data_IF_588855928361
#
_entry.id   IF_588855928361
#
_cell.length_a   1.000
_cell.length_b   1.000
_cell.length_c   1.000
_cell.angle_alpha   90.00
_cell.angle_beta   90.00
_cell.angle_gamma   90.00
#
_symmetry.space_group_name_H-M   'P 1'
#
loop_
_entity.id
_entity.type
_entity.pdbx_description
1 polymer ?
#
# COMPACT_ATOMS: atom_id res chain seq x y z
N UNK A 1 -16.14 5.14 -14.50
CA UNK A 1 -16.29 5.02 -12.61
C UNK A 1 -14.60 5.80 -12.60
N UNK A 2 -14.09 6.77 -11.76
CA UNK A 2 -13.10 7.21 -11.01
C UNK A 2 -12.40 6.00 -10.59
N UNK A 3 -10.73 6.20 -10.63
CA UNK A 3 -10.35 5.27 -9.85
C UNK A 3 -10.35 5.07 -8.87
N UNK A 4 -10.14 5.89 -8.01
CA UNK A 4 -11.01 5.93 -6.22
C UNK A 4 -12.28 5.04 -6.00
N UNK A 5 -13.06 5.33 -6.83
CA UNK A 5 -14.29 4.42 -6.69
C UNK A 5 -14.47 3.53 -6.99
N UNK A 6 -13.91 2.68 -8.08
CA UNK A 6 -13.13 0.94 -8.21
C UNK A 6 -12.46 0.50 -7.08
N UNK A 7 -11.19 1.25 -6.51
CA UNK A 7 -10.78 0.87 -4.91
C UNK A 7 -11.56 0.95 -4.47
N UNK A 8 -12.37 1.90 -4.26
CA UNK A 8 -13.47 1.38 -2.97
C UNK A 8 -14.37 -0.06 -2.82
N UNK A 9 -14.75 0.27 -4.33
CA UNK A 9 -15.48 -1.17 -4.43
C UNK A 9 -15.04 -2.03 -4.17
N UNK A 10 -13.53 -2.19 -4.79
CA UNK A 10 -12.77 -3.41 -4.59
C UNK A 10 -11.98 -3.75 -3.52
N UNK A 11 -12.05 -2.72 -2.53
CA UNK A 11 -11.16 -3.04 -1.25
C UNK A 11 -10.90 -4.55 -0.91
N UNK A 12 -11.91 -5.03 -0.43
CA UNK A 12 -12.06 -6.44 -0.10
C UNK A 12 -11.38 -7.16 -0.50
N UNK A 13 -12.05 -7.39 -2.21
CA UNK A 13 -11.12 -8.73 -3.20
C UNK A 13 -10.19 -7.84 -3.01
N UNK A 14 -9.37 -6.62 -3.18
CA UNK A 14 -7.89 -6.30 -2.86
C UNK A 14 -7.06 -6.87 -1.98
N UNK A 15 -7.47 -6.33 -0.83
CA UNK A 15 -6.85 -6.96 0.15
C UNK A 15 -6.52 -8.38 -0.05
N UNK A 16 -7.81 -9.09 -0.18
CA UNK A 16 -7.36 -10.47 -0.30
C UNK A 16 -6.64 -11.35 -1.09
N UNK A 17 -6.47 -10.29 -2.86
CA UNK A 17 -5.44 -10.75 -3.55
C UNK A 17 -4.26 -10.41 -2.91
N UNK A 18 -3.87 -9.35 -2.18
CA UNK A 18 -2.48 -9.17 -2.02
C UNK A 18 -2.53 -10.15 -0.79
N UNK A 19 -3.03 -10.59 -0.08
CA UNK A 19 -3.05 -11.40 0.86
C UNK A 19 -2.68 -12.84 0.39
N UNK A 20 -3.23 -13.44 -0.74
CA UNK A 20 -2.82 -14.54 -1.27
C UNK A 20 -1.68 -14.83 -2.02
N UNK A 21 -1.01 -13.44 -2.82
CA UNK A 21 0.13 -13.19 -3.44
C UNK A 21 1.58 -12.99 -2.33
N UNK A 22 0.80 -12.72 -1.04
CA UNK A 22 2.31 -12.51 -0.20
C UNK A 22 2.69 -14.10 0.34
N UNK A 23 1.41 -14.71 0.69
CA UNK A 23 1.29 -16.27 1.02
C UNK A 23 1.93 -17.17 0.35
N UNK A 24 2.17 -16.49 -1.15
CA UNK A 24 2.78 -17.52 -2.43
C UNK A 24 4.17 -17.30 -2.57
N UNK A 25 4.58 -15.85 -1.96
CA UNK A 25 6.02 -15.10 -2.08
C UNK A 25 6.87 -16.02 -0.83
N UNK A 26 7.81 -16.56 -1.82
CA UNK A 26 9.27 -17.25 -0.51
C UNK A 26 9.46 -15.86 0.59
N UNK A 27 9.74 -14.79 -0.22
CA UNK A 27 10.19 -14.17 0.53
C UNK A 27 9.55 -13.77 1.65
N UNK A 28 8.41 -13.80 2.00
CA UNK A 28 7.43 -12.99 2.67
C UNK A 28 6.56 -14.43 3.18
N UNK A 29 6.54 -15.49 3.19
CA UNK A 29 5.70 -16.81 3.68
C UNK A 29 6.54 -17.42 4.89
N UNK A 30 7.42 -17.28 5.02
CA UNK A 30 8.49 -18.09 5.99
C UNK A 30 8.34 -17.38 7.54
N UNK A 31 8.02 -16.39 7.24
CA UNK A 31 6.90 -15.86 9.05
C UNK A 31 5.89 -16.84 9.21
N UNK A 32 5.45 -17.39 10.24
CA UNK A 32 4.37 -17.90 10.91
C UNK A 32 3.04 -16.95 11.63
N UNK A 33 2.45 -16.00 10.62
CA UNK A 33 1.50 -15.23 10.96
C UNK A 33 0.10 -15.36 10.14
N UNK A 34 -0.98 -14.74 11.31
CA UNK A 34 -2.38 -14.85 10.92
C UNK A 34 -2.39 -14.27 9.75
N UNK A 35 -3.70 -14.34 9.24
CA UNK A 35 -4.22 -13.02 7.61
C UNK A 35 -4.12 -11.98 8.37
N UNK A 36 -4.94 -12.07 9.68
CA UNK A 36 -4.86 -10.92 10.39
C UNK A 36 -3.38 -9.79 10.52
N UNK A 37 -2.57 -10.68 11.18
CA UNK A 37 -1.39 -10.46 11.40
C UNK A 37 -0.42 -9.96 10.18
N UNK A 38 -0.48 -10.57 9.30
CA UNK A 38 -0.13 -10.19 7.65
C UNK A 38 -0.97 -8.95 7.04
N UNK A 39 -2.00 -9.25 7.38
CA UNK A 39 -2.66 -7.98 6.55
C UNK A 39 -2.18 -6.77 7.31
N UNK A 40 -2.29 -6.59 8.60
CA UNK A 40 -1.63 -5.50 9.49
C UNK A 40 -2.49 -4.32 9.01
N UNK A 41 -1.43 -3.14 8.74
CA UNK A 41 -2.43 -2.15 8.51
C UNK A 41 -2.47 -1.52 6.78
N UNK A 42 -2.95 -2.98 6.03
CA UNK A 42 -2.90 -2.49 4.54
C UNK A 42 -4.07 -1.74 4.44
N UNK A 43 -5.57 -2.20 5.20
CA UNK A 43 -6.58 -1.92 4.94
C UNK A 43 -6.86 -0.21 4.91
N UNK A 44 -6.05 0.43 6.05
CA UNK A 44 -6.34 1.70 6.33
C UNK A 44 -5.15 2.31 5.08
N UNK A 45 -3.74 1.46 4.66
CA UNK A 45 -3.03 2.17 3.47
C UNK A 45 -3.83 2.84 2.85
N UNK A 46 -4.64 1.70 2.01
CA UNK A 46 -5.52 1.18 0.87
C UNK A 46 -6.39 2.55 1.32
N UNK A 47 -7.17 2.85 2.78
CA UNK A 47 -8.07 3.75 2.40
C UNK A 47 -7.83 5.06 1.76
N UNK A 48 -6.33 5.37 2.98
CA UNK A 48 -5.26 6.79 2.73
C UNK A 48 -4.87 6.84 1.06
N UNK A 49 -5.04 5.91 0.76
CA UNK A 49 -4.75 5.86 -0.79
C UNK A 49 -5.93 6.55 -1.37
N UNK A 50 -7.22 5.94 -1.52
CA UNK A 50 -8.63 6.27 -2.00
C UNK A 50 -8.79 7.93 -1.80
N UNK A 51 -8.66 8.05 -0.09
CA UNK A 51 -8.80 9.56 -0.15
C UNK A 51 -8.20 10.39 -0.54
N UNK A 52 -6.95 10.37 -0.83
CA UNK A 52 -6.08 11.10 -1.59
C UNK A 52 -6.04 10.84 -3.06
N UNK A 53 -6.93 9.67 -3.85
CA UNK A 53 -7.29 9.85 -4.95
C UNK A 53 -8.56 11.20 -4.86
N UNK A 54 -9.44 10.95 -4.49
CA UNK A 54 -10.80 11.60 -4.49
C UNK A 54 -9.87 13.10 -4.06
N UNK A 55 -9.22 13.75 -4.19
CA UNK A 55 -9.43 15.30 -3.67
C UNK A 55 -8.39 15.60 -4.99
N UNK A 56 -8.64 16.99 -5.45
CA UNK A 56 -7.72 17.54 -6.29
C UNK A 56 -6.53 16.82 -7.10
N UNK A 57 -6.25 16.69 -8.85
CA UNK A 57 -5.53 15.84 -8.58
C UNK A 57 -3.84 16.58 -9.25
N UNK A 58 -4.78 17.82 -10.12
CA UNK A 58 -3.59 18.60 -10.57
C UNK A 58 -3.03 20.15 -10.03
N UNK A 59 -2.16 20.83 -10.04
CA UNK A 59 -0.57 19.73 -10.23
C UNK A 59 -0.71 18.80 -9.43
N UNK A 60 0.04 17.51 -9.48
CA UNK A 60 0.85 16.46 -8.53
C UNK A 60 2.05 16.97 -8.06
N UNK A 61 2.27 16.06 -6.85
CA UNK A 61 3.25 17.28 -5.88
C UNK A 61 3.81 16.25 -4.89
N UNK A 62 4.56 16.16 -4.64
CA UNK A 62 5.62 15.50 -3.31
C UNK A 62 4.94 15.84 -1.94
N UNK A 63 4.65 16.91 -1.96
CA UNK A 63 4.04 17.69 -0.88
C UNK A 63 2.33 17.00 -0.24
N UNK A 64 1.41 16.63 -1.76
CA UNK A 64 0.67 16.02 -1.45
C UNK A 64 0.38 14.93 -0.65
N UNK A 65 1.73 13.92 -0.33
CA UNK A 65 1.80 13.01 0.38
C UNK A 65 1.35 13.37 1.89
N UNK A 66 0.74 12.87 2.47
CA UNK A 66 -0.07 13.42 3.94
C UNK A 66 0.82 12.53 4.74
N UNK A 67 1.22 12.45 5.80
CA UNK A 67 2.07 11.34 6.87
C UNK A 67 1.01 10.93 7.03
N UNK A 68 0.93 9.62 7.50
CA UNK A 68 -0.01 8.10 7.48
C UNK A 68 0.50 7.87 9.15
N UNK A 69 -0.16 7.95 10.01
CA UNK A 69 -0.45 7.11 11.07
C UNK A 69 0.07 5.44 10.95
N UNK A 70 -0.93 5.28 10.40
CA UNK A 70 -1.17 3.56 9.35
C UNK A 70 0.32 3.03 9.26
N UNK A 71 1.00 4.09 8.45
CA UNK A 71 2.46 3.54 7.80
C UNK A 71 3.18 3.36 9.14
N UNK A 72 3.10 4.68 9.93
CA UNK A 72 3.86 4.12 11.17
C UNK A 72 4.05 3.51 12.05
N UNK A 73 2.47 3.23 12.27
CA UNK A 73 2.49 1.67 12.94
C UNK A 73 2.48 0.63 11.99
N UNK A 74 2.63 0.42 10.66
CA UNK A 74 2.70 -0.53 9.99
C UNK A 74 4.27 -0.75 10.24
N UNK A 75 5.27 0.11 10.16
CA UNK A 75 7.09 -0.06 10.29
C UNK A 75 7.43 -0.84 11.91
N UNK A 76 6.79 -0.35 12.92
CA UNK A 76 6.51 -0.86 14.02
C UNK A 76 6.15 -2.17 14.38
N UNK A 77 5.33 -2.20 13.83
CA UNK A 77 4.60 -3.97 13.84
C UNK A 77 5.45 -4.96 13.12
N UNK A 78 5.69 -4.22 12.00
CA UNK A 78 6.66 -5.23 10.95
C UNK A 78 7.91 -5.60 11.79
N UNK A 79 8.78 -4.54 12.54
CA UNK A 79 10.08 -4.85 13.23
C UNK A 79 9.78 -6.14 14.04
N UNK A 80 8.78 -5.65 14.79
CA UNK A 80 8.24 -7.14 15.88
C UNK A 80 8.02 -8.22 15.30
N UNK A 81 7.45 -8.77 13.81
CA UNK A 81 6.92 -9.50 13.83
C UNK A 81 8.28 -10.22 12.75
N UNK A 82 9.26 -9.40 13.15
CA UNK A 82 10.67 -9.79 12.41
C UNK A 82 10.75 -9.91 10.85
N UNK A 83 10.14 -8.56 10.58
CA UNK A 83 10.61 -8.32 8.61
C UNK A 83 11.68 -8.01 8.75
N UNK A 84 12.71 -8.14 7.75
CA UNK A 84 14.00 -7.05 7.30
C UNK A 84 13.06 -6.29 6.47
N UNK A 85 14.16 -5.29 6.12
CA UNK A 85 13.49 -4.15 5.01
C UNK A 85 13.56 -4.62 3.78
N UNK A 86 14.50 -5.79 3.23
CA UNK A 86 13.70 -6.16 1.71
C UNK A 86 12.44 -6.84 1.93
N UNK A 87 12.21 -7.00 2.73
CA UNK A 87 10.60 -7.80 2.98
C UNK A 87 9.76 -6.74 2.92
N UNK A 88 9.57 -5.64 3.96
CA UNK A 88 8.86 -4.63 3.49
C UNK A 88 9.05 -3.88 1.78
N UNK A 89 9.85 -3.44 1.37
CA UNK A 89 10.16 -3.58 0.06
C UNK A 89 9.52 -4.39 -1.03
N UNK A 90 9.33 -5.68 -0.18
CA UNK A 90 8.63 -6.60 -1.20
C UNK A 90 7.06 -6.47 -1.32
N UNK A 91 6.87 -6.08 0.14
CA UNK A 91 5.46 -6.42 -0.26
C UNK A 91 5.14 -5.13 -0.09
N UNK A 92 5.42 -4.00 -0.47
CA UNK A 92 5.02 -2.71 -0.71
C UNK A 92 5.05 -2.64 -2.69
N UNK A 93 5.83 -3.43 -3.17
CA UNK A 93 5.72 -4.15 -5.22
C UNK A 93 4.59 -4.71 -4.93
N UNK A 94 4.29 -5.79 -3.98
CA UNK A 94 3.02 -6.80 -4.29
C UNK A 94 1.77 -6.02 -4.29
N UNK A 95 2.38 -5.16 -3.12
CA UNK A 95 0.73 -3.64 -3.04
C UNK A 95 0.47 -3.27 -4.55
N UNK A 96 1.26 -2.56 -4.96
CA UNK A 96 1.43 -1.48 -6.20
C UNK A 96 0.88 -2.25 -7.73
N UNK A 97 1.35 -4.08 -7.87
CA UNK A 97 1.13 -4.88 -8.59
C UNK A 97 -0.39 -5.18 -8.37
N UNK A 98 -0.81 -5.12 -7.15
CA UNK A 98 -2.04 -5.87 -6.72
C UNK A 98 -2.82 -4.84 -6.78
N UNK A 99 -2.70 -3.80 -6.88
CA UNK A 99 -3.98 -1.97 -6.86
C UNK A 99 -3.81 -2.00 -8.73
N UNK A 100 -2.62 -2.28 -9.62
CA UNK A 100 -2.62 -2.08 -10.66
C UNK A 100 -3.52 -3.31 -11.68
N UNK A 101 -3.48 -4.40 -10.72
CA UNK A 101 -3.90 -5.54 -11.40
C UNK A 101 -5.61 -5.58 -11.23
N UNK A 102 -6.07 -5.06 -9.91
CA UNK A 102 -7.36 -4.53 -10.00
C UNK A 102 -7.99 -3.51 -11.00
N UNK A 103 -7.22 -2.40 -10.87
CA UNK A 103 -7.36 -1.26 -12.36
C UNK A 103 -7.87 -2.06 -13.57
N UNK A 104 -6.72 -3.02 -13.64
CA UNK A 104 -6.52 -3.49 -15.47
C UNK A 104 -7.80 -4.78 -15.44
N UNK A 105 -8.23 -5.46 -14.27
CA UNK A 105 -9.83 -6.17 -14.51
C UNK A 105 -10.73 -5.14 -14.62
N UNK A 106 -10.78 -3.65 -14.42
CA UNK A 106 -12.15 -2.81 -14.48
C UNK A 106 -11.35 -1.83 -15.55
N UNK A 107 -10.74 -2.37 -16.38
CA UNK A 107 -10.66 -1.49 -17.51
C UNK A 107 -11.28 -0.38 -18.09
N UNK A 108 -12.09 -1.35 -18.73
CA UNK A 108 -13.63 -0.91 -19.35
C UNK A 108 -14.54 0.68 -18.68
N UNK A 109 -14.21 -0.06 -17.52
CA UNK A 109 -15.52 1.16 -16.56
C UNK A 109 -14.54 2.41 -16.03
N UNK A 110 -13.19 2.46 -16.40
CA UNK A 110 -12.27 3.44 -16.17
C UNK A 110 -12.34 5.02 -16.68
N UNK A 111 -12.42 5.71 -16.26
CA UNK A 111 -12.57 7.68 -17.01
C UNK A 111 -11.03 7.72 -17.49
N UNK A 112 -10.61 6.92 -18.92
CA UNK A 112 -9.43 7.20 -19.54
C UNK A 112 -8.81 8.83 -19.51
N UNK A 113 -9.57 9.83 -19.42
CA UNK A 113 -9.06 11.24 -19.45
C UNK A 113 -8.61 11.26 -17.77
N UNK A 114 -8.41 10.88 -16.72
CA UNK A 114 -7.90 11.22 -15.74
C UNK A 114 -6.88 10.48 -15.42
N UNK A 115 -6.90 9.10 -16.01
CA UNK A 115 -6.04 7.50 -15.38
C UNK A 115 -4.87 7.84 -15.50
N UNK A 116 -3.85 8.74 -16.34
CA UNK A 116 -2.47 8.75 -15.95
C UNK A 116 -2.20 9.88 -14.74
N UNK A 117 -2.72 11.18 -14.72
CA UNK A 117 -2.76 11.58 -12.97
C UNK A 117 -3.06 10.68 -12.14
N UNK A 118 -4.33 9.29 -11.58
CA UNK A 118 -4.41 8.74 -11.01
C UNK A 118 -3.35 7.74 -10.92
N UNK A 119 -2.73 6.99 -12.00
CA UNK A 119 -1.52 6.09 -11.86
C UNK A 119 -0.19 7.09 -11.22
N UNK A 120 0.34 8.56 -11.20
CA UNK A 120 1.30 9.51 -10.88
C UNK A 120 0.68 9.48 -9.18
N UNK A 121 -0.55 9.73 -8.92
CA UNK A 121 -0.83 9.68 -7.68
C UNK A 121 -0.58 8.02 -6.83
N UNK A 122 -0.83 7.11 -7.69
CA UNK A 122 -0.85 5.72 -6.88
C UNK A 122 0.59 5.63 -6.91
N UNK A 123 1.08 5.66 -7.48
CA UNK A 123 3.26 5.64 -7.50
C UNK A 123 3.24 6.25 -6.42
N UNK A 124 3.16 7.55 -6.25
CA UNK A 124 3.80 8.83 -5.22
C UNK A 124 3.03 8.54 -3.68
N UNK A 125 1.98 7.77 -3.90
CA UNK A 125 1.20 7.52 -2.29
C UNK A 125 2.05 5.95 -1.85
N UNK A 126 2.11 5.08 -2.62
CA UNK A 126 2.90 4.21 -2.61
C UNK A 126 3.92 4.32 -1.63
N UNK A 127 4.81 4.68 -2.50
CA UNK A 127 6.13 4.99 -2.00
C UNK A 127 6.23 6.10 -1.33
N UNK A 128 5.60 7.31 -1.23
CA UNK A 128 5.50 8.09 0.38
C UNK A 128 5.28 6.91 1.78
N UNK A 129 4.61 5.86 1.55
CA UNK A 129 3.66 5.31 2.55
C UNK A 129 4.56 4.51 2.98
N UNK A 130 5.50 3.89 1.91
CA UNK A 130 6.89 2.88 2.34
C UNK A 130 7.18 3.74 2.72
N UNK A 131 8.35 4.43 2.31
CA UNK A 131 9.45 5.63 3.25
C UNK A 131 9.04 5.67 4.58
N UNK A 132 7.84 6.34 4.82
CA UNK A 132 7.36 6.76 6.03
C UNK A 132 7.35 4.98 7.30
N UNK A 133 6.75 4.15 6.07
CA UNK A 133 7.65 2.43 6.94
C UNK A 133 8.88 2.75 7.12
N UNK A 134 9.31 2.43 6.35
CA UNK A 134 10.91 2.14 6.26
C UNK A 134 11.86 3.43 7.57
N UNK A 135 11.43 4.38 7.74
CA UNK A 135 11.75 5.21 8.33
C UNK A 135 11.71 5.10 9.98
N UNK A 136 10.15 4.44 10.47
CA UNK A 136 9.53 4.16 11.48
C UNK A 136 10.06 2.64 11.77
N UNK A 137 10.58 2.01 11.00
CA UNK A 137 11.04 0.13 11.37
C UNK A 137 12.66 1.05 11.35
N UNK A 138 13.03 1.54 11.00
CA UNK A 138 14.68 2.05 10.47
C UNK A 138 14.43 2.38 12.60
N UNK A 139 14.16 3.38 12.70
CA UNK A 139 13.88 3.90 14.52
C UNK A 139 13.52 3.65 15.57
N UNK A 140 12.61 1.93 15.34
CA UNK A 140 11.92 0.84 15.76
C UNK A 140 13.28 0.26 16.24
N UNK A 141 14.22 -0.05 14.92
CA UNK A 141 15.33 -0.92 15.55
C UNK A 141 16.24 -0.25 15.97
N UNK A 142 16.96 1.30 16.08
CA UNK A 142 17.65 2.50 16.89
C UNK A 142 17.20 1.51 17.98
N UNK A 143 15.77 2.16 18.22
CA UNK A 143 15.55 2.19 19.97
C UNK A 143 15.67 0.61 20.75
N UNK A 144 15.65 0.18 19.64
CA UNK A 144 15.54 -1.24 20.66
C UNK A 144 17.59 -2.08 20.52
N UNK A 145 18.23 -1.34 20.07
CA UNK A 145 19.35 -1.67 20.24
C UNK A 145 19.47 -0.59 21.34
#
# INVERSE_FOLDING_TARGET
MSVAAILAECKAPLIADWLARTKKTPQLNHLHLSDEERSGHLPKLVEDLIERLGRPKLPVKDSDAIASPAAIEHGKLRRTQGYSSGMLIHESRILQVTIFGTLHKHLTALDFSVLLPDVMIIADEVDAQLTQTMDSYTNARKAAA
#
